data_IF_989893343778
#
_entry.id   IF_989893343778
#
_cell.length_a   1.000
_cell.length_b   1.000
_cell.length_c   1.000
_cell.angle_alpha   90.00
_cell.angle_beta   90.00
_cell.angle_gamma   90.00
#
_symmetry.space_group_name_H-M   'P 1'
#
loop_
_entity.id
_entity.type
_entity.pdbx_description
1 polymer ?
#
# COMPACT_ATOMS: atom_id res chain seq x y z
N UNK A 1 -73.65 -21.82 20.86
CA UNK A 1 -73.36 -23.75 20.40
C UNK A 1 -74.10 -24.10 19.44
N UNK A 2 -75.51 -23.90 19.26
CA UNK A 2 -76.36 -23.69 17.78
C UNK A 2 -75.59 -23.32 16.75
N UNK A 3 -75.16 -22.30 16.72
CA UNK A 3 -74.68 -21.98 15.59
C UNK A 3 -73.18 -22.49 14.83
N UNK A 4 -72.26 -22.87 15.73
CA UNK A 4 -71.54 -24.01 15.51
C UNK A 4 -72.04 -25.08 14.99
N UNK A 5 -72.74 -25.88 15.47
CA UNK A 5 -73.20 -27.21 14.69
C UNK A 5 -74.04 -26.96 13.56
N UNK A 6 -74.67 -26.20 13.46
CA UNK A 6 -75.10 -25.70 12.07
C UNK A 6 -73.86 -25.59 11.03
N UNK A 7 -72.77 -24.94 11.40
CA UNK A 7 -71.70 -25.01 10.49
C UNK A 7 -71.58 -26.28 10.27
N UNK A 8 -70.78 -26.82 11.38
CA UNK A 8 -70.60 -28.50 11.24
C UNK A 8 -71.48 -29.19 10.14
N UNK A 9 -73.37 -29.30 10.62
CA UNK A 9 -73.43 -29.68 9.99
C UNK A 9 -74.05 -29.09 8.10
N UNK A 10 -73.89 -28.19 7.78
CA UNK A 10 -73.96 -27.18 6.39
C UNK A 10 -72.60 -27.54 5.37
N UNK A 11 -71.53 -28.04 6.27
CA UNK A 11 -70.29 -28.17 6.07
C UNK A 11 -69.47 -29.77 6.16
N UNK A 12 -70.16 -30.73 6.45
CA UNK A 12 -70.07 -31.91 7.15
C UNK A 12 -69.37 -32.96 5.75
N UNK A 13 -69.63 -32.92 4.76
CA UNK A 13 -68.77 -33.50 3.49
C UNK A 13 -66.94 -32.54 3.58
N UNK A 14 -66.75 -31.59 3.76
CA UNK A 14 -65.62 -30.94 4.07
C UNK A 14 -65.24 -31.59 4.97
N UNK A 15 -65.77 -31.52 6.33
CA UNK A 15 -64.99 -31.96 7.05
C UNK A 15 -64.42 -33.61 7.03
N UNK A 16 -65.70 -34.33 6.49
CA UNK A 16 -65.12 -35.94 6.34
C UNK A 16 -64.46 -36.21 5.53
N UNK A 17 -64.00 -34.84 4.21
CA UNK A 17 -62.76 -35.14 3.44
C UNK A 17 -61.54 -34.98 4.19
N UNK A 18 -61.60 -33.76 4.84
CA UNK A 18 -60.27 -33.21 5.06
C UNK A 18 -59.84 -34.71 6.67
N UNK A 19 -60.32 -34.94 6.91
CA UNK A 19 -60.27 -36.24 7.86
C UNK A 19 -59.81 -37.54 7.37
N UNK A 20 -60.40 -37.85 5.87
CA UNK A 20 -59.85 -38.99 5.35
C UNK A 20 -58.69 -38.72 5.32
N UNK A 21 -58.39 -37.30 4.31
CA UNK A 21 -57.32 -37.06 3.75
C UNK A 21 -55.96 -36.91 4.96
N UNK A 22 -56.62 -36.44 6.08
CA UNK A 22 -55.01 -36.59 7.23
C UNK A 22 -55.15 -37.94 7.44
N UNK A 23 -56.08 -38.86 7.31
CA UNK A 23 -56.12 -40.52 7.57
C UNK A 23 -55.23 -40.83 6.22
N UNK A 24 -55.33 -40.67 5.43
CA UNK A 24 -54.76 -41.15 4.12
C UNK A 24 -53.22 -40.56 4.33
N UNK A 25 -53.21 -39.27 4.67
CA UNK A 25 -51.79 -38.97 4.65
C UNK A 25 -50.76 -39.70 5.73
N UNK A 26 -51.42 -40.21 6.95
CA UNK A 26 -50.91 -40.81 8.20
C UNK A 26 -50.52 -42.13 8.40
N UNK A 27 -51.32 -43.07 6.83
CA UNK A 27 -51.58 -44.18 6.43
C UNK A 27 -50.21 -44.30 4.96
N UNK A 28 -50.09 -42.92 4.53
CA UNK A 28 -49.23 -42.65 3.77
C UNK A 28 -47.91 -43.08 4.17
N UNK A 29 -47.42 -42.23 4.86
CA UNK A 29 -46.10 -41.89 5.74
C UNK A 29 -46.36 -43.14 6.92
N UNK A 30 -46.68 -44.12 7.30
CA UNK A 30 -46.92 -45.06 8.28
C UNK A 30 -46.58 -46.47 7.44
N UNK A 31 -46.90 -46.59 6.24
CA UNK A 31 -47.07 -47.92 5.56
C UNK A 31 -45.67 -47.74 4.90
N UNK A 32 -45.10 -46.75 3.97
CA UNK A 32 -44.01 -45.93 3.14
C UNK A 32 -42.95 -45.28 3.62
N UNK A 33 -42.06 -45.95 3.95
CA UNK A 33 -40.81 -45.53 4.46
C UNK A 33 -39.65 -44.77 3.58
N UNK A 34 -40.05 -44.94 2.08
CA UNK A 34 -39.44 -43.94 1.24
C UNK A 34 -39.89 -42.58 0.97
N UNK A 35 -40.96 -42.66 1.28
CA UNK A 35 -41.77 -40.98 0.88
C UNK A 35 -41.61 -40.11 2.18
N UNK A 36 -41.53 -41.29 3.27
CA UNK A 36 -41.14 -40.33 4.47
C UNK A 36 -39.73 -40.10 4.61
N UNK A 37 -38.62 -40.72 4.26
CA UNK A 37 -37.12 -40.40 4.10
C UNK A 37 -37.16 -39.28 3.02
N UNK A 38 -37.74 -39.23 1.57
CA UNK A 38 -37.99 -38.08 0.76
C UNK A 38 -38.49 -36.91 1.47
N UNK A 39 -39.49 -36.82 2.50
CA UNK A 39 -39.85 -35.81 3.06
C UNK A 39 -39.17 -35.25 3.94
N UNK A 40 -38.06 -35.95 4.59
CA UNK A 40 -37.55 -35.40 6.00
C UNK A 40 -35.85 -35.26 4.91
N UNK A 41 -36.08 -35.46 4.12
CA UNK A 41 -34.90 -34.63 3.25
C UNK A 41 -35.07 -33.63 2.27
N UNK A 42 -35.97 -33.28 2.24
CA UNK A 42 -36.72 -32.20 1.67
C UNK A 42 -36.86 -31.06 2.44
N UNK A 43 -37.92 -31.34 3.98
CA UNK A 43 -37.16 -30.60 5.01
C UNK A 43 -36.24 -30.19 5.40
N UNK A 44 -35.10 -31.27 5.54
CA UNK A 44 -33.60 -30.80 6.37
C UNK A 44 -33.15 -29.61 5.30
N UNK A 45 -33.39 -29.99 4.14
CA UNK A 45 -33.06 -29.20 2.70
C UNK A 45 -33.48 -27.11 2.80
N UNK A 46 -35.12 -27.19 3.08
CA UNK A 46 -35.71 -26.00 3.42
C UNK A 46 -35.22 -25.53 4.49
N UNK A 47 -35.04 -26.27 5.60
CA UNK A 47 -34.25 -25.79 7.08
C UNK A 47 -32.94 -25.58 6.83
N UNK A 48 -32.48 -26.26 6.31
CA UNK A 48 -31.16 -25.51 6.03
C UNK A 48 -30.56 -24.81 5.39
N UNK A 49 -31.59 -24.33 4.28
CA UNK A 49 -31.82 -23.12 3.69
C UNK A 49 -32.30 -21.42 4.15
N UNK A 50 -33.03 -22.00 5.37
CA UNK A 50 -33.59 -20.91 6.31
C UNK A 50 -32.75 -20.21 7.26
N UNK A 51 -31.77 -21.87 7.11
CA UNK A 51 -30.59 -21.51 8.66
C UNK A 51 -29.50 -20.15 7.49
N UNK A 52 -29.29 -21.05 6.82
CA UNK A 52 -27.69 -20.41 6.03
C UNK A 52 -28.33 -19.08 5.28
N UNK A 53 -29.52 -18.41 5.38
CA UNK A 53 -30.31 -17.14 5.14
C UNK A 53 -30.21 -16.40 6.66
N UNK A 54 -30.77 -16.84 7.90
CA UNK A 54 -29.99 -16.14 8.74
C UNK A 54 -28.66 -15.74 9.12
N UNK A 55 -27.76 -16.81 8.95
CA UNK A 55 -27.01 -16.71 8.87
C UNK A 55 -25.97 -15.77 8.24
N UNK A 56 -26.55 -15.64 7.17
CA UNK A 56 -26.36 -14.64 6.08
C UNK A 56 -26.83 -13.21 6.44
N UNK A 57 -28.15 -13.16 6.77
CA UNK A 57 -28.43 -11.80 7.21
C UNK A 57 -28.11 -11.42 8.45
N UNK A 58 -27.55 -12.01 9.61
CA UNK A 58 -26.96 -11.90 10.61
C UNK A 58 -25.08 -11.03 10.34
N UNK A 59 -24.91 -12.33 9.54
CA UNK A 59 -23.47 -11.46 9.12
C UNK A 59 -22.93 -10.49 8.17
N UNK A 60 -24.16 -9.89 7.56
CA UNK A 60 -24.33 -8.37 6.91
C UNK A 60 -24.75 -7.28 7.79
N UNK A 61 -25.47 -7.82 9.04
CA UNK A 61 -25.36 -6.97 9.79
C UNK A 61 -24.76 -6.54 10.78
N UNK A 62 -23.84 -8.07 11.21
CA UNK A 62 -22.52 -7.41 11.91
C UNK A 62 -21.38 -7.05 11.02
N UNK A 63 -21.05 -7.43 9.85
CA UNK A 63 -19.93 -6.47 8.88
C UNK A 63 -20.55 -4.75 8.95
N UNK A 64 -21.78 -4.46 8.89
CA UNK A 64 -22.15 -2.98 8.52
C UNK A 64 -21.51 -2.53 10.30
N UNK A 65 -21.94 -3.24 11.47
CA UNK A 65 -21.37 -3.06 13.07
C UNK A 65 -20.28 -2.75 13.22
N UNK A 66 -19.34 -3.97 12.44
CA UNK A 66 -17.91 -3.89 12.33
C UNK A 66 -17.67 -2.92 11.79
N UNK A 67 -17.68 -2.49 10.40
CA UNK A 67 -17.16 -1.56 9.23
C UNK A 67 -17.55 0.24 10.06
N UNK A 68 -18.48 0.35 10.87
CA UNK A 68 -18.76 1.48 11.72
C UNK A 68 -18.11 1.52 12.61
N UNK A 69 -17.51 0.40 13.56
CA UNK A 69 -16.47 0.27 14.43
C UNK A 69 -15.53 0.41 14.08
N UNK A 70 -14.86 0.08 12.90
CA UNK A 70 -13.60 0.05 12.09
C UNK A 70 -13.63 1.56 11.90
N UNK A 71 -14.60 2.15 11.05
CA UNK A 71 -14.32 3.61 10.70
C UNK A 71 -14.13 4.34 12.18
N UNK A 72 -15.24 4.46 13.36
CA UNK A 72 -14.83 5.37 14.14
C UNK A 72 -13.56 4.93 15.02
N UNK A 73 -12.91 3.50 14.80
CA UNK A 73 -11.69 3.41 15.51
C UNK A 73 -10.78 4.29 14.75
N UNK A 74 -11.11 3.66 13.31
CA UNK A 74 -9.61 5.09 12.30
C UNK A 74 -9.64 6.24 13.08
N UNK A 75 -11.30 7.07 12.83
CA UNK A 75 -11.30 8.35 12.97
C UNK A 75 -10.76 8.62 14.57
N UNK A 76 -10.77 7.51 15.89
CA UNK A 76 -9.52 7.70 16.92
C UNK A 76 -8.26 7.59 16.85
N UNK A 77 -7.83 6.61 16.29
CA UNK A 77 -6.96 6.47 15.40
C UNK A 77 -6.07 7.41 15.58
N UNK A 78 -6.33 8.38 13.87
CA UNK A 78 -5.84 9.89 13.26
C UNK A 78 -6.02 10.72 14.22
N UNK A 79 -7.33 10.74 15.12
CA UNK A 79 -7.24 11.96 16.26
C UNK A 79 -5.80 11.63 17.29
N UNK A 80 -5.90 10.47 17.71
CA UNK A 80 -4.55 10.20 18.76
C UNK A 80 -3.20 10.58 17.97
N UNK A 81 -2.76 9.86 17.14
CA UNK A 81 -1.75 10.60 15.99
C UNK A 81 -1.49 11.83 15.78
N UNK A 82 -2.66 12.42 15.77
CA UNK A 82 -2.26 14.21 15.90
C UNK A 82 -2.48 14.43 17.25
N UNK A 83 -2.66 14.00 17.94
CA UNK A 83 -2.47 14.61 19.13
C UNK A 83 -0.91 14.28 19.69
N UNK A 84 -0.44 13.12 19.65
CA UNK A 84 0.85 12.68 19.52
C UNK A 84 2.05 13.45 18.70
N UNK A 85 1.53 13.59 17.24
CA UNK A 85 2.05 14.53 16.62
C UNK A 85 2.41 15.88 17.23
N UNK A 86 0.90 17.08 17.41
CA UNK A 86 1.16 17.60 17.84
C UNK A 86 2.30 17.71 19.19
N UNK A 87 1.95 17.39 20.54
CA UNK A 87 2.70 17.30 21.24
C UNK A 87 4.32 16.91 21.37
N UNK A 88 4.33 15.95 20.27
CA UNK A 88 6.29 15.83 20.08
C UNK A 88 6.69 17.23 19.05
N UNK A 89 5.77 18.29 18.48
CA UNK A 89 5.90 19.12 18.45
C UNK A 89 6.07 20.03 19.06
N UNK A 90 5.30 20.29 19.81
CA UNK A 90 5.89 20.90 21.19
C UNK A 90 6.51 20.98 22.12
N UNK A 91 7.29 19.14 22.14
CA UNK A 91 8.62 19.58 23.06
C UNK A 91 9.83 19.25 22.22
N UNK A 92 9.40 19.13 20.83
CA UNK A 92 11.48 19.12 20.36
C UNK A 92 11.39 20.53 19.36
N UNK A 93 10.64 21.37 19.12
CA UNK A 93 10.46 22.57 18.41
C UNK A 93 11.10 22.73 16.81
N UNK A 94 11.35 21.79 16.57
CA UNK A 94 11.57 20.90 15.43
C UNK A 94 10.74 20.14 14.71
N UNK A 95 10.09 20.57 13.48
CA UNK A 95 9.92 20.02 12.21
C UNK A 95 9.30 18.82 12.04
N UNK A 96 8.48 18.27 12.88
CA UNK A 96 7.93 17.19 12.89
C UNK A 96 6.82 17.59 11.68
N UNK A 97 5.94 18.79 11.09
CA UNK A 97 5.10 18.81 10.47
C UNK A 97 5.05 18.06 9.17
N UNK A 98 6.59 18.37 8.97
CA UNK A 98 7.19 17.52 7.55
C UNK A 98 6.88 16.12 7.79
N UNK A 99 6.72 15.45 8.37
CA UNK A 99 6.49 13.64 8.79
C UNK A 99 5.00 14.00 7.93
N UNK A 100 4.13 14.13 8.61
CA UNK A 100 2.52 14.52 8.30
C UNK A 100 2.74 14.61 6.61
N UNK A 101 3.33 15.53 6.44
CA UNK A 101 2.97 15.47 4.85
C UNK A 101 3.56 14.28 3.69
N UNK A 102 4.89 14.03 4.75
CA UNK A 102 4.87 12.78 3.21
C UNK A 102 4.52 11.37 3.90
N UNK A 103 3.20 10.83 4.77
CA UNK A 103 2.98 9.92 5.00
C UNK A 103 1.22 10.74 4.13
N UNK A 104 1.06 12.11 3.98
CA UNK A 104 -0.02 12.03 3.11
C UNK A 104 0.00 11.93 1.66
N UNK A 105 1.31 12.61 1.22
CA UNK A 105 2.06 11.48 -0.08
C UNK A 105 1.80 10.29 -0.23
N UNK A 106 2.05 9.60 0.80
CA UNK A 106 1.96 8.26 0.31
C UNK A 106 0.88 7.34 0.99
N UNK A 107 -0.26 8.16 1.42
CA UNK A 107 -1.62 7.68 1.97
C UNK A 107 -1.89 6.80 0.23
N UNK A 108 -2.08 7.09 -0.90
CA UNK A 108 -2.26 6.64 -2.46
C UNK A 108 -1.63 5.14 -2.93
N UNK A 109 -0.42 5.06 -1.88
CA UNK A 109 0.52 4.15 -2.54
C UNK A 109 0.47 2.85 -1.65
N UNK A 110 0.36 1.53 -2.17
CA UNK A 110 0.45 0.52 -1.21
C UNK A 110 2.15 0.58 -0.54
N UNK A 111 2.66 0.66 0.62
CA UNK A 111 3.43 0.57 1.00
C UNK A 111 3.80 -0.84 1.64
N UNK A 112 4.85 -1.76 1.47
CA UNK A 112 5.18 -3.37 1.84
C UNK A 112 6.82 -2.94 3.15
N UNK A 113 6.52 -2.83 4.11
CA UNK A 113 7.47 -2.55 5.47
C UNK A 113 7.99 -3.82 5.22
N UNK A 114 8.96 -3.48 5.81
CA UNK A 114 10.14 -4.50 5.57
C UNK A 114 11.46 -3.96 6.32
N UNK A 115 12.31 -4.22 7.04
CA UNK A 115 13.48 -4.40 7.97
C UNK A 115 14.74 -4.32 7.57
N UNK A 116 15.93 -3.43 7.38
CA UNK A 116 17.19 -3.74 7.42
C UNK A 116 18.43 -4.90 8.28
N UNK A 117 18.48 -6.06 7.05
CA UNK A 117 19.12 -7.16 7.81
C UNK A 117 20.67 -7.19 7.94
N UNK A 118 20.98 -6.09 7.07
CA UNK A 118 22.47 -5.74 6.45
C UNK A 118 22.68 -4.33 5.68
N UNK A 119 23.15 -3.46 6.22
CA UNK A 119 23.59 -1.93 5.80
C UNK A 119 25.07 -1.92 5.66
N UNK A 120 25.61 -1.02 4.40
CA UNK A 120 26.78 -0.72 4.77
C UNK A 120 27.16 0.94 4.54
N UNK A 121 27.67 1.98 4.73
CA UNK A 121 27.53 3.17 4.80
C UNK A 121 29.53 3.65 4.59
N UNK A 122 30.28 2.92 4.72
CA UNK A 122 31.39 3.75 4.53
C UNK A 122 32.34 3.05 3.37
N UNK A 123 32.02 2.45 2.37
CA UNK A 123 32.59 2.11 1.07
C UNK A 123 31.71 2.92 0.19
N UNK A 124 32.38 3.50 -0.97
CA UNK A 124 32.06 3.48 -2.51
C UNK A 124 30.45 2.71 -3.43
N UNK A 125 30.85 1.27 -3.14
CA UNK A 125 29.85 0.99 -3.61
C UNK A 125 28.38 0.06 -2.44
N UNK A 126 28.23 0.82 -1.50
CA UNK A 126 27.11 0.21 -0.52
C UNK A 126 26.07 -0.13 -0.98
N UNK A 127 25.49 -1.52 -0.39
CA UNK A 127 24.30 -2.13 -0.51
C UNK A 127 23.99 -2.61 0.90
N UNK A 128 22.13 -2.58 0.46
CA UNK A 128 21.50 -2.53 1.85
C UNK A 128 20.82 -4.19 1.57
N UNK A 129 20.74 -5.00 2.55
CA UNK A 129 19.57 -6.09 2.58
C UNK A 129 18.80 -5.87 3.34
N UNK A 130 17.23 -6.07 2.44
CA UNK A 130 15.75 -6.02 3.70
C UNK A 130 15.29 -7.09 3.65
N UNK A 131 14.54 -7.89 4.25
CA UNK A 131 14.16 -9.18 4.91
C UNK A 131 13.24 -9.73 4.05
N UNK A 132 12.64 -8.66 2.92
CA UNK A 132 11.33 -9.18 2.14
C UNK A 132 11.98 -9.24 0.72
N UNK A 133 10.99 -10.15 -0.02
CA UNK A 133 11.42 -10.89 -1.53
C UNK A 133 10.81 -10.57 -2.50
N UNK A 134 10.92 -11.57 -3.32
CA UNK A 134 9.72 -11.77 -4.20
C UNK A 134 8.31 -12.37 -3.98
N UNK A 135 8.08 -13.41 -2.96
CA UNK A 135 7.36 -14.11 -2.04
C UNK A 135 6.36 -12.75 -1.29
N UNK A 136 6.70 -11.54 -1.19
CA UNK A 136 6.70 -10.70 -0.32
C UNK A 136 5.58 -9.18 -1.60
N UNK A 137 5.87 -10.18 -2.40
CA UNK A 137 5.66 -9.28 -3.97
C UNK A 137 6.84 -7.55 -4.24
N UNK A 138 7.85 -7.91 -3.59
CA UNK A 138 8.78 -7.09 -4.13
C UNK A 138 9.49 -7.70 -5.53
N UNK A 139 9.56 -6.48 -6.38
CA UNK A 139 10.30 -6.08 -7.32
C UNK A 139 11.41 -5.58 -7.97
N UNK A 140 12.59 -5.80 -8.80
CA UNK A 140 13.69 -4.72 -9.07
C UNK A 140 12.63 -3.81 -9.20
N UNK A 141 13.60 -2.46 -9.25
CA UNK A 141 13.70 -1.17 -9.48
C UNK A 141 12.07 -0.62 -8.69
N UNK A 142 12.14 -1.55 -7.76
CA UNK A 142 11.21 -0.97 -6.64
C UNK A 142 11.61 0.35 -5.75
N UNK A 143 11.06 2.25 -5.32
CA UNK A 143 11.61 3.10 -4.25
C UNK A 143 11.58 2.17 -3.16
N UNK A 144 12.70 2.52 -1.99
CA UNK A 144 12.84 2.39 -0.55
C UNK A 144 12.66 3.81 0.32
N UNK A 145 11.99 3.91 0.97
CA UNK A 145 11.75 5.19 1.80
C UNK A 145 11.67 4.53 3.06
N UNK A 146 12.38 5.83 3.94
CA UNK A 146 11.95 5.69 6.06
C UNK A 146 10.98 6.47 5.90
N UNK A 147 10.60 6.29 7.50
CA UNK A 147 10.06 7.80 8.23
C UNK A 147 10.66 8.81 7.72
N UNK A 148 11.72 9.31 7.38
CA UNK A 148 12.51 10.55 7.33
C UNK A 148 12.50 11.24 5.68
N UNK A 149 12.53 9.75 4.93
CA UNK A 149 13.17 10.23 3.67
C UNK A 149 13.43 9.12 2.73
N UNK A 150 14.21 9.46 1.04
CA UNK A 150 14.25 8.51 0.19
C UNK A 150 15.46 7.46 0.70
N UNK A 151 15.39 6.46 0.99
CA UNK A 151 16.53 5.07 0.99
C UNK A 151 17.02 4.72 0.01
N UNK A 152 16.85 4.20 -0.83
CA UNK A 152 17.27 4.19 -2.39
C UNK A 152 16.67 2.82 -3.23
N UNK A 153 16.85 2.33 -4.02
CA UNK A 153 16.28 1.67 -5.02
C UNK A 153 16.56 0.36 -5.20
N UNK A 154 15.51 -1.10 -5.36
CA UNK A 154 15.50 -2.37 -5.20
C UNK A 154 16.58 -2.73 -6.31
N UNK A 155 17.58 -3.31 -6.19
CA UNK A 155 18.16 -3.96 -7.36
C UNK A 155 18.29 -5.42 -7.75
N UNK A 156 18.14 -6.24 -6.81
CA UNK A 156 18.21 -7.70 -7.06
C UNK A 156 17.33 -8.19 -5.85
N UNK A 157 16.50 -9.24 -6.23
CA UNK A 157 15.22 -9.84 -5.49
C UNK A 157 15.44 -11.48 -5.77
N UNK A 158 15.05 -11.89 -4.28
CA UNK A 158 15.38 -13.74 -3.97
C UNK A 158 13.92 -13.68 -3.47
N UNK A 159 13.74 -14.92 -3.09
CA UNK A 159 12.41 -15.19 -2.88
C UNK A 159 12.28 -14.28 -1.36
N UNK A 160 12.82 -14.09 -0.29
CA UNK A 160 12.74 -13.84 1.22
C UNK A 160 13.67 -12.69 1.33
N UNK A 161 14.32 -12.39 0.60
CA UNK A 161 15.14 -11.04 0.72
C UNK A 161 15.52 -10.09 -0.58
N UNK A 162 15.86 -8.72 -0.45
CA UNK A 162 16.07 -8.16 -1.36
C UNK A 162 17.22 -7.14 -1.10
N UNK A 163 18.22 -7.11 -2.20
CA UNK A 163 19.24 -6.48 -2.37
C UNK A 163 19.11 -4.50 -2.64
N UNK A 164 19.15 -3.56 -1.90
CA UNK A 164 19.01 -2.17 -2.43
C UNK A 164 20.10 -1.48 -2.37
N UNK A 165 20.37 -1.01 -3.51
CA UNK A 165 21.76 0.18 -3.71
C UNK A 165 20.39 1.76 -2.91
N UNK A 166 21.30 1.96 -1.91
CA UNK A 166 21.16 2.97 -1.38
C UNK A 166 21.89 4.43 -2.04
N UNK A 167 21.02 5.25 -1.40
CA UNK A 167 21.33 6.61 -2.09
C UNK A 167 22.98 7.21 -1.42
N UNK A 168 23.49 6.14 -0.55
CA UNK A 168 24.98 6.43 -0.55
C UNK A 168 25.67 5.50 -1.15
N UNK A 169 25.04 5.02 -2.46
CA UNK A 169 26.51 4.63 -2.98
C UNK A 169 26.98 5.17 -4.56
N UNK A 170 27.88 4.97 -4.97
CA UNK A 170 28.48 6.21 -6.45
C UNK A 170 27.26 5.88 -7.51
N UNK A 171 26.78 4.64 -7.85
CA UNK A 171 26.10 4.39 -8.90
C UNK A 171 24.53 4.74 -8.45
N UNK A 172 24.27 5.19 -7.68
CA UNK A 172 22.92 5.56 -7.04
C UNK A 172 22.48 6.53 -7.88
N UNK A 173 21.16 7.17 -8.69
CA UNK A 173 21.06 8.14 -9.45
C UNK A 173 19.95 8.46 -9.75
N UNK A 174 19.28 9.43 -8.52
CA UNK A 174 18.24 9.61 -8.08
C UNK A 174 17.00 10.98 -9.03
N UNK A 175 16.15 10.93 -9.53
CA UNK A 175 15.71 12.28 -9.93
C UNK A 175 15.08 13.21 -8.84
N UNK A 176 15.34 14.42 -8.54
CA UNK A 176 15.36 14.93 -7.52
C UNK A 176 14.75 16.80 -7.74
N UNK A 177 13.99 17.40 -7.70
CA UNK A 177 13.82 18.64 -7.45
C UNK A 177 13.70 19.69 -6.09
N UNK A 178 14.12 20.46 -6.37
CA UNK A 178 13.62 21.82 -5.51
C UNK A 178 12.23 21.83 -5.08
N UNK A 179 12.21 22.10 -3.43
CA UNK A 179 10.56 22.00 -3.63
C UNK A 179 10.22 23.32 -3.52
N UNK A 180 8.91 23.48 -4.43
CA UNK A 180 8.38 24.30 -4.69
C UNK A 180 8.88 25.38 -5.69
N UNK A 181 9.99 25.20 -6.43
CA UNK A 181 10.69 25.51 -7.27
C UNK A 181 10.65 25.04 -8.92
N UNK A 182 10.47 23.70 -8.59
CA UNK A 182 10.46 23.00 -10.07
C UNK A 182 12.04 22.74 -10.83
N UNK A 183 12.65 23.45 -10.32
CA UNK A 183 14.62 22.81 -10.54
C UNK A 183 14.76 21.62 -10.18
N UNK A 184 14.59 20.58 -11.50
CA UNK A 184 15.53 19.54 -11.42
C UNK A 184 17.19 18.89 -11.39
N UNK A 185 17.31 18.25 -10.69
CA UNK A 185 19.00 17.89 -10.79
C UNK A 185 18.95 16.15 -10.62
N UNK A 186 19.87 15.85 -10.46
CA UNK A 186 19.91 14.37 -10.31
C UNK A 186 21.11 14.30 -8.86
N UNK A 187 20.70 13.25 -8.21
CA UNK A 187 20.95 13.05 -6.15
C UNK A 187 22.51 12.23 -6.56
N UNK A 188 23.19 12.39 -6.45
CA UNK A 188 24.38 11.42 -6.10
C UNK A 188 25.28 11.65 -5.17
N UNK A 189 25.75 10.76 -4.55
CA UNK A 189 26.77 10.52 -3.59
C UNK A 189 28.17 9.96 -4.03
N UNK A 190 29.13 11.41 -3.47
CA UNK A 190 30.65 10.92 -4.59
C UNK A 190 31.47 10.08 -3.29
N UNK A 191 30.86 9.41 -2.29
CA UNK A 191 31.47 9.02 -1.28
C UNK A 191 32.04 9.74 0.05
N UNK A 192 32.54 9.00 1.01
CA UNK A 192 33.06 9.96 2.56
C UNK A 192 31.69 10.24 3.37
N UNK A 193 31.16 11.52 3.79
CA UNK A 193 30.14 11.32 4.74
C UNK A 193 28.89 10.72 4.47
N UNK A 194 28.50 10.31 4.85
CA UNK A 194 27.00 9.36 4.91
C UNK A 194 25.85 10.21 5.25
N UNK A 195 26.20 11.58 5.60
CA UNK A 195 24.91 12.75 5.78
C UNK A 195 24.81 13.76 4.46
N UNK A 196 25.88 13.46 3.98
CA UNK A 196 25.85 14.53 2.64
C UNK A 196 25.53 13.61 1.09
N UNK A 197 24.87 14.56 0.42
CA UNK A 197 25.13 14.16 -0.94
C UNK A 197 25.15 15.45 -2.16
N UNK A 198 25.05 15.27 -3.26
CA UNK A 198 25.44 16.57 -4.00
C UNK A 198 23.60 16.06 -5.32
N UNK A 199 23.22 17.09 -5.10
CA UNK A 199 22.18 17.74 -6.52
C UNK A 199 23.02 17.96 -7.80
N UNK A 200 23.20 17.62 -8.78
CA UNK A 200 23.76 17.64 -9.52
C UNK A 200 23.04 18.16 -11.11
N UNK A 201 23.35 18.98 -12.14
CA UNK A 201 22.95 19.62 -12.68
C UNK A 201 21.68 20.05 -12.92
N UNK A 202 21.48 21.31 -11.55
CA UNK A 202 20.41 21.72 -11.49
C UNK A 202 21.03 23.33 -11.95
N UNK A 203 19.50 23.89 -13.14
CA UNK A 203 20.31 24.89 -14.12
C UNK A 203 20.80 26.26 -13.11
N UNK A 204 21.63 27.02 -14.07
CA UNK A 204 21.96 28.21 -12.97
C UNK A 204 21.18 29.35 -13.08
N UNK A 205 19.69 29.21 -13.96
CA UNK A 205 18.89 29.57 -13.97
C UNK A 205 18.07 29.74 -12.68
N UNK A 206 18.42 28.74 -12.01
CA UNK A 206 17.35 28.83 -10.75
C UNK A 206 17.48 29.37 -9.59
N UNK A 207 16.43 30.08 -9.17
CA UNK A 207 16.28 30.87 -8.44
C UNK A 207 15.82 30.37 -6.28
N UNK A 208 16.96 29.74 -5.69
CA UNK A 208 16.66 29.07 -4.73
C UNK A 208 17.12 30.06 -3.41
N UNK A 209 17.09 29.36 -2.00
CA UNK A 209 17.92 29.53 -1.01
C UNK A 209 18.03 28.53 -0.17
N UNK A 210 19.49 28.85 0.56
CA UNK A 210 19.94 27.66 1.61
C UNK A 210 18.90 27.12 2.15
N UNK A 211 18.71 25.97 3.12
CA UNK A 211 17.76 25.92 4.28
C UNK A 211 16.49 25.23 3.33
N UNK A 212 16.70 25.26 2.02
CA UNK A 212 15.30 24.69 1.01
C UNK A 212 15.33 22.87 0.94
N UNK A 213 14.29 22.55 0.92
CA UNK A 213 14.21 20.76 1.00
C UNK A 213 14.17 20.36 -0.49
N UNK A 214 14.91 19.23 -1.01
CA UNK A 214 15.16 18.49 -1.84
C UNK A 214 13.78 17.33 -1.68
N UNK A 215 13.15 17.47 -2.85
CA UNK A 215 12.17 16.26 -3.02
C UNK A 215 12.79 15.38 -4.87
N UNK A 216 11.73 13.84 -4.02
CA UNK A 216 11.92 13.32 -5.42
C UNK A 216 10.50 13.81 -6.65
N UNK A 217 11.23 14.55 -7.86
CA UNK A 217 10.63 14.46 -8.99
C UNK A 217 9.65 14.03 -9.84
N UNK A 218 9.34 12.51 -9.16
CA UNK A 218 8.78 12.08 -9.85
C UNK A 218 8.21 11.99 -11.34
N UNK A 219 9.48 12.22 -11.85
CA UNK A 219 10.34 12.04 -13.39
C UNK A 219 10.79 10.62 -13.51
N UNK A 220 11.51 9.91 -12.66
CA UNK A 220 11.67 8.53 -12.27
C UNK A 220 10.57 7.89 -12.34
N UNK A 221 10.16 6.84 -12.86
CA UNK A 221 9.07 5.42 -12.69
C UNK A 221 9.49 4.74 -11.13
N UNK A 222 10.36 5.23 -10.24
CA UNK A 222 10.64 4.72 -9.10
C UNK A 222 9.99 5.46 -7.70
N UNK A 223 10.10 6.32 -7.87
CA UNK A 223 9.43 7.24 -6.54
C UNK A 223 8.75 8.19 -7.07
N UNK A 224 7.05 8.46 -6.46
CA UNK A 224 6.34 9.65 -6.53
C UNK A 224 7.19 10.80 -6.02
N UNK A 225 6.26 12.68 -6.91
CA UNK A 225 7.02 12.97 -6.58
C UNK A 225 6.88 13.61 -5.33
N UNK A 226 7.64 14.51 -4.57
CA UNK A 226 7.52 15.21 -3.44
C UNK A 226 8.04 13.93 -2.06
N UNK A 227 8.43 12.88 -1.95
CA UNK A 227 9.46 12.36 -0.94
C UNK A 227 10.38 12.90 -0.51
N UNK A 228 10.65 13.48 0.79
CA UNK A 228 11.85 14.07 1.36
C UNK A 228 13.34 13.13 0.55
N UNK A 229 14.36 13.72 0.17
CA UNK A 229 15.60 13.74 0.05
C UNK A 229 17.02 14.28 0.99
N UNK A 230 17.01 15.57 1.35
CA UNK A 230 17.41 16.90 2.13
C UNK A 230 17.30 18.08 2.04
N UNK A 231 17.98 18.58 2.87
CA UNK A 231 17.81 20.42 2.65
C UNK A 231 19.63 20.84 2.26
N UNK A 232 19.06 21.89 1.34
CA UNK A 232 20.49 22.38 1.28
C UNK A 232 20.94 23.33 2.07
N UNK A 233 22.60 22.74 1.87
CA UNK A 233 23.34 22.99 2.82
C UNK A 233 23.98 24.64 1.54
N UNK A 234 25.17 23.82 0.80
CA UNK A 234 25.85 24.94 0.01
C UNK A 234 25.55 24.69 -1.48
N UNK A 235 25.75 25.57 -2.17
CA UNK A 235 25.90 25.53 -3.57
C UNK A 235 27.30 26.01 -4.02
N UNK A 236 27.38 25.20 -5.19
CA UNK A 236 29.02 25.25 -5.64
C UNK A 236 28.66 25.52 -7.26
N UNK A 237 29.14 26.28 -8.23
CA UNK A 237 29.24 25.72 -9.74
C UNK A 237 29.80 24.50 -9.47
N UNK A 238 29.18 24.26 -11.37
CA UNK A 238 29.85 22.78 -11.61
C UNK A 238 30.97 22.96 -12.05
N UNK A 239 31.68 21.79 -12.53
CA UNK A 239 33.05 21.89 -13.09
C UNK A 239 33.04 22.49 -14.40
N UNK A 240 32.27 22.47 -15.52
CA UNK A 240 31.73 22.94 -16.57
C UNK A 240 31.31 24.38 -16.68
N UNK A 241 30.96 24.83 -15.44
CA UNK A 241 30.54 26.51 -15.32
C UNK A 241 28.82 26.47 -15.87
N UNK A 242 28.45 25.33 -16.12
CA UNK A 242 26.50 25.31 -16.87
C UNK A 242 25.84 25.14 -16.30
N UNK A 243 26.12 24.53 -15.15
CA UNK A 243 25.19 24.27 -14.03
C UNK A 243 25.48 24.63 -12.43
N UNK A 244 24.37 24.04 -11.33
CA UNK A 244 25.11 24.19 -9.94
C UNK A 244 25.20 22.93 -9.46
N UNK A 245 25.86 23.01 -8.88
CA UNK A 245 25.94 21.62 -7.63
C UNK A 245 26.00 21.84 -6.68
N UNK A 246 24.69 21.07 -6.22
CA UNK A 246 23.72 21.77 -4.71
C UNK A 246 24.10 20.56 -3.44
N UNK A 247 25.03 21.05 -2.46
CA UNK A 247 24.81 20.04 -1.41
C UNK A 247 24.19 19.64 -0.51
N UNK A 248 23.66 18.60 0.14
CA UNK A 248 22.77 18.52 0.51
C UNK A 248 23.12 17.54 1.68
N UNK A 249 22.01 17.85 3.36
CA UNK A 249 22.23 17.32 4.17
C UNK A 249 20.89 16.05 3.80
N UNK A 250 21.32 14.82 4.27
CA UNK A 250 20.64 14.06 3.47
C UNK A 250 19.21 13.74 4.97
N UNK A 251 18.21 13.89 4.59
CA UNK A 251 17.25 13.41 5.51
C UNK A 251 16.85 12.25 6.31
N UNK A 252 17.81 11.04 5.71
CA UNK A 252 17.70 9.65 5.91
C UNK A 252 19.06 9.30 6.95
N UNK A 253 18.85 9.03 8.28
CA UNK A 253 20.07 9.19 9.08
C UNK A 253 20.46 7.13 8.26
N UNK A 254 21.28 7.19 7.37
CA UNK A 254 21.65 5.72 7.06
C UNK A 254 22.36 4.46 8.31
N UNK A 255 22.98 5.21 8.94
CA UNK A 255 23.66 4.67 9.86
C UNK A 255 23.27 4.05 11.01
N UNK A 256 21.75 4.41 11.18
CA UNK A 256 20.89 3.79 11.94
C UNK A 256 19.48 3.09 11.85
N UNK A 257 19.48 3.62 10.28
CA UNK A 257 18.55 2.89 9.56
C UNK A 257 18.07 1.56 9.64
N UNK A 258 17.24 1.15 10.29
CA UNK A 258 16.53 -0.30 10.47
C UNK A 258 15.04 -0.60 10.24
N UNK A 259 14.17 0.28 9.92
CA UNK A 259 13.15 0.06 9.20
C UNK A 259 12.92 0.80 8.06
N UNK A 260 12.31 0.08 6.97
CA UNK A 260 12.03 0.59 5.21
C UNK A 260 10.67 0.56 4.95
N UNK A 261 10.66 1.00 4.21
CA UNK A 261 9.14 0.92 3.25
C UNK A 261 9.39 0.76 2.06
N UNK A 262 9.41 -0.58 0.86
CA UNK A 262 8.84 -0.28 -0.58
C UNK A 262 7.86 -0.02 -1.02
N UNK A 263 7.76 0.77 -2.17
CA UNK A 263 6.82 1.89 -2.58
C UNK A 263 6.53 0.39 -3.69
N UNK A 264 4.94 0.10 -3.72
CA UNK A 264 4.35 -1.07 -4.58
C UNK A 264 3.15 0.26 -5.41
N UNK A 265 3.74 0.57 -6.73
CA UNK A 265 2.63 0.94 -7.52
C UNK A 265 2.62 0.66 -8.45
N UNK A 266 1.32 0.19 -9.01
CA UNK A 266 1.65 -0.28 -10.58
C UNK A 266 1.54 -0.19 -11.82
N UNK A 267 1.02 1.69 -11.20
CA UNK A 267 1.09 2.68 -12.48
C UNK A 267 2.16 3.09 -12.62
N UNK A 268 3.61 2.84 -11.70
CA UNK A 268 4.71 3.43 -11.37
C UNK A 268 5.70 2.31 -12.43
N UNK A 269 5.38 0.49 -12.06
CA UNK A 269 5.51 -0.93 -12.53
C UNK A 269 5.36 -0.50 -14.35
N UNK A 270 4.07 -0.50 -14.41
CA UNK A 270 3.67 -0.48 -16.27
C UNK A 270 4.53 1.48 -16.71
N UNK A 271 4.59 2.58 -16.38
CA UNK A 271 5.35 3.15 -16.69
C UNK A 271 7.27 2.73 -17.21
N UNK A 272 7.24 1.99 -15.96
CA UNK A 272 9.28 1.99 -16.15
C UNK A 272 9.07 0.64 -17.06
N UNK A 273 8.24 -0.22 -17.54
CA UNK A 273 8.25 -1.42 -17.96
C UNK A 273 8.36 -0.63 -19.71
N UNK A 274 7.00 0.40 -20.04
CA UNK A 274 7.05 1.34 -21.18
C UNK A 274 8.72 1.87 -21.68
N UNK A 275 8.90 2.41 -20.37
CA UNK A 275 10.61 3.40 -20.63
C UNK A 275 11.48 2.22 -20.98
N UNK A 276 11.69 1.12 -20.26
CA UNK A 276 12.48 0.43 -21.03
C UNK A 276 12.32 -0.66 -22.21
N UNK A 277 11.03 -0.75 -22.71
CA UNK A 277 10.89 -1.27 -23.88
C UNK A 277 11.54 -0.23 -25.06
N UNK A 278 11.14 1.64 -24.93
CA UNK A 278 11.96 1.98 -25.44
C UNK A 278 12.99 2.61 -25.93
N UNK A 279 13.96 2.08 -24.67
CA UNK A 279 15.27 2.06 -24.61
C UNK A 279 15.52 1.42 -25.60
N UNK A 280 15.24 -0.25 -25.11
CA UNK A 280 15.65 -1.28 -25.96
C UNK A 280 15.75 -0.86 -27.18
N UNK A 281 14.65 -0.30 -27.60
CA UNK A 281 13.65 -0.58 -29.04
C UNK A 281 14.31 0.65 -29.81
N UNK A 282 15.29 2.27 -29.20
CA UNK A 282 16.14 2.76 -29.94
C UNK A 282 17.73 2.48 -29.82
N UNK A 283 18.19 1.43 -29.03
CA UNK A 283 19.60 0.68 -28.85
C UNK A 283 19.67 -0.26 -29.74
N UNK A 284 18.69 -0.76 -30.14
CA UNK A 284 18.78 -2.00 -31.37
C UNK A 284 18.57 -1.53 -32.87
N UNK A 285 17.69 -0.47 -32.81
CA UNK A 285 17.62 0.49 -34.07
C UNK A 285 19.60 1.12 -34.77
N UNK A 286 19.96 1.27 -33.11
CA UNK A 286 20.79 2.45 -33.28
C UNK A 286 22.39 1.32 -34.44
N UNK A 287 22.24 -0.07 -33.34
CA UNK A 287 23.17 -1.20 -33.96
C UNK A 287 22.97 -1.31 -35.24
N UNK A 288 22.25 -1.26 -35.75
CA UNK A 288 21.85 -1.96 -37.16
C UNK A 288 21.98 -0.69 -37.88
N UNK A 289 22.22 0.51 -37.64
CA UNK A 289 22.51 1.66 -38.63
C UNK A 289 23.90 1.78 -38.74
N UNK A 290 25.15 1.06 -38.13
CA UNK A 290 26.60 1.01 -38.32
C UNK A 290 27.18 -0.18 -39.09
#
# INVERSE_FOLDING_TARGET
MRNLLEFLAKYNHWFVFLILEVVSMVLLFQYNSYQGSAWFSSANAVTGKLYEWDANVETFFSLTKVNQELTQRNAYLEQEVQKLSDSLVSVTKDSSIYHRDQFALLRNYRLIPAKVVANSVDKPGNLMTIDKGSADGIHKDMGVISGTGVVGIVYLVAEHYAIVIPVLNTKSNISCMIQNRGYFGYLRWKGGVSDLAYLEEVPRHAHFKLGYYVVTSGYSAVFPPGVRVGRILHVFNSADGLSYRVQLRLSTDFARLRDVCVIDDAAMKERLEIMRAAQDSIETNGDNNQ
#
